data_IF_706834060052
#
_entry.id   IF_706834060052
#
_cell.length_a   1.000
_cell.length_b   1.000
_cell.length_c   1.000
_cell.angle_alpha   90.00
_cell.angle_beta   90.00
_cell.angle_gamma   90.00
#
_symmetry.space_group_name_H-M   'P 1'
#
loop_
_entity.id
_entity.type
_entity.pdbx_description
1 polymer ?
#
# COMPACT_ATOMS: atom_id res chain seq x y z
N UNK A 1 -11.67 -1.47 -10.29
CA UNK A 1 -11.27 -1.23 -8.72
C UNK A 1 -12.71 -1.83 -7.77
N UNK A 2 -11.95 -2.40 -6.38
CA UNK A 2 -12.98 -2.63 -5.66
C UNK A 2 -13.61 -1.83 -5.07
N UNK A 3 -14.76 -2.00 -4.26
CA UNK A 3 -15.53 -1.05 -3.39
C UNK A 3 -14.61 -0.76 -1.92
N UNK A 4 -13.55 -1.24 -1.38
CA UNK A 4 -12.80 -1.23 -0.29
C UNK A 4 -12.01 -0.76 -0.98
N UNK A 5 -11.42 -0.59 -1.51
CA UNK A 5 -10.34 0.66 -1.73
C UNK A 5 -10.89 1.88 -2.15
N UNK A 6 -11.87 1.84 -2.74
CA UNK A 6 -12.96 3.34 -3.20
C UNK A 6 -13.10 3.90 -1.93
N UNK A 7 -13.15 3.33 -0.57
CA UNK A 7 -13.60 3.87 0.51
C UNK A 7 -12.90 4.12 1.25
N UNK A 8 -11.68 3.37 0.97
CA UNK A 8 -10.23 3.65 2.29
C UNK A 8 -9.52 4.76 1.44
N UNK A 9 -9.79 5.15 0.42
CA UNK A 9 -9.17 6.35 -0.39
C UNK A 9 -10.17 7.27 -0.18
N UNK A 10 -11.21 7.44 0.03
CA UNK A 10 -12.31 8.33 0.43
C UNK A 10 -11.63 8.83 1.51
N UNK A 11 -11.96 7.94 2.94
CA UNK A 11 -11.54 8.48 3.76
C UNK A 11 -9.87 8.80 4.45
N UNK A 12 -9.09 8.55 3.26
CA UNK A 12 -7.54 8.95 3.30
C UNK A 12 -8.06 10.63 2.67
N UNK A 13 -8.63 10.99 1.73
CA UNK A 13 -8.74 12.25 1.04
C UNK A 13 -9.61 13.15 2.08
N UNK A 14 -10.65 12.48 3.04
CA UNK A 14 -11.51 13.51 3.69
C UNK A 14 -10.47 13.72 5.09
N UNK A 15 -9.42 12.67 5.58
CA UNK A 15 -8.66 13.11 6.64
C UNK A 15 -7.62 14.45 6.62
N UNK A 16 -7.37 13.96 4.99
CA UNK A 16 -6.13 15.17 5.02
C UNK A 16 -6.89 16.54 4.64
N UNK A 17 -8.07 16.73 4.02
CA UNK A 17 -8.89 17.97 3.96
C UNK A 17 -9.00 18.54 5.71
N UNK A 18 -9.75 17.41 6.34
CA UNK A 18 -10.11 18.01 7.87
C UNK A 18 -8.76 18.45 8.56
N UNK A 19 -7.53 17.80 8.21
CA UNK A 19 -6.14 18.03 9.02
C UNK A 19 -5.93 19.51 8.23
N UNK A 20 -5.50 20.06 6.77
CA UNK A 20 -5.66 21.21 6.23
C UNK A 20 -6.47 22.25 6.80
N UNK A 21 -7.85 21.90 6.95
CA UNK A 21 -8.24 22.83 7.12
C UNK A 21 -8.68 23.59 9.68
N UNK A 22 -7.77 22.73 9.23
CA UNK A 22 -8.12 22.90 11.27
C UNK A 22 -8.53 21.86 12.01
N UNK A 23 -9.46 21.30 11.49
CA UNK A 23 -10.51 20.24 12.11
C UNK A 23 -10.08 19.27 12.94
N UNK A 24 -8.55 18.83 12.79
CA UNK A 24 -8.59 17.51 13.35
C UNK A 24 -6.74 17.98 13.61
N UNK A 25 -6.53 17.42 14.87
CA UNK A 25 -4.98 17.66 15.61
C UNK A 25 -4.15 16.30 14.38
N UNK A 26 -2.78 17.08 14.61
CA UNK A 26 -1.60 16.22 13.91
C UNK A 26 -1.63 14.96 14.49
N UNK A 27 -2.40 14.43 16.21
CA UNK A 27 -1.86 12.97 16.18
C UNK A 27 -3.62 12.32 15.85
N UNK A 28 -4.80 12.95 15.64
CA UNK A 28 -5.81 12.40 15.40
C UNK A 28 -5.86 12.23 13.37
N UNK A 29 -4.99 12.94 12.88
CA UNK A 29 -4.60 12.91 11.92
C UNK A 29 -4.16 11.81 11.45
N UNK A 30 -2.60 11.35 11.94
CA UNK A 30 -1.42 10.84 12.08
C UNK A 30 -2.64 9.37 11.83
N UNK A 31 -3.02 9.06 13.14
CA UNK A 31 -3.89 7.71 13.48
C UNK A 31 -4.97 7.60 12.27
N UNK A 32 -5.51 8.52 11.88
CA UNK A 32 -6.56 8.33 10.90
C UNK A 32 -6.21 8.05 9.24
N UNK A 33 -4.86 8.41 9.20
CA UNK A 33 -4.15 8.40 7.34
C UNK A 33 -3.36 7.12 8.12
N UNK A 34 -3.23 6.47 8.90
CA UNK A 34 -2.47 5.90 9.05
C UNK A 34 -3.25 4.27 8.89
N UNK A 35 -4.58 4.22 9.29
CA UNK A 35 -5.71 3.44 9.51
C UNK A 35 -5.41 3.58 7.68
N UNK A 36 -6.11 4.52 7.41
CA UNK A 36 -6.54 4.46 6.17
C UNK A 36 -6.04 3.86 4.76
N UNK A 37 -4.55 3.63 5.50
CA UNK A 37 -3.49 3.46 4.47
C UNK A 37 -3.85 2.04 4.59
N UNK A 38 -3.44 1.45 6.06
CA UNK A 38 -3.64 -0.22 6.27
C UNK A 38 -5.08 -0.96 5.34
N UNK A 39 -5.63 -0.05 5.16
CA UNK A 39 -6.61 -0.23 4.34
C UNK A 39 -6.59 -0.06 2.97
N UNK A 40 -6.03 0.75 2.82
CA UNK A 40 -6.12 0.77 1.38
C UNK A 40 -5.06 -0.24 0.55
N UNK A 41 -4.15 0.04 1.25
CA UNK A 41 -3.22 -1.07 0.54
C UNK A 41 -3.49 -2.77 0.61
N UNK A 42 -4.08 -3.43 1.31
CA UNK A 42 -4.37 -4.68 1.17
C UNK A 42 -5.57 -4.75 0.34
N UNK A 43 -6.38 -3.71 0.06
CA UNK A 43 -7.40 -3.60 -1.33
C UNK A 43 -7.24 -3.70 -2.46
N UNK A 44 -5.75 -2.32 -2.64
CA UNK A 44 -4.99 -2.50 -3.77
C UNK A 44 -4.40 -3.82 -4.32
N UNK A 45 -4.07 -4.03 -3.14
CA UNK A 45 -3.35 -5.54 -3.76
C UNK A 45 -4.12 -6.88 -3.84
N UNK A 46 -5.46 -6.67 -3.38
CA UNK A 46 -6.38 -7.49 -4.07
C UNK A 46 -7.03 -7.70 -5.57
N UNK A 47 -6.81 -6.05 -5.72
CA UNK A 47 -6.86 -5.66 -7.31
C UNK A 47 -6.29 -6.81 -8.03
N UNK A 48 -4.77 -7.07 -7.41
CA UNK A 48 -3.84 -7.62 -8.27
C UNK A 48 -3.86 -9.12 -8.27
N UNK A 49 -4.91 -9.64 -7.49
CA UNK A 49 -5.22 -11.03 -6.72
C UNK A 49 -4.26 -11.62 -5.99
N UNK A 50 -3.09 -10.39 -5.38
CA UNK A 50 -2.66 -10.71 -4.03
C UNK A 50 -3.00 -10.52 -2.74
N UNK A 51 -2.63 -11.34 -1.97
CA UNK A 51 -3.41 -11.18 -0.46
C UNK A 51 -2.36 -11.22 0.32
N UNK A 52 -2.00 -9.37 0.98
CA UNK A 52 -1.22 -9.25 2.25
C UNK A 52 -1.27 -9.85 3.50
N UNK A 53 -0.26 -10.01 4.11
CA UNK A 53 -0.78 -10.21 5.54
C UNK A 53 -0.90 -9.11 5.89
N UNK A 54 -1.89 -8.88 7.35
CA UNK A 54 -2.06 -8.41 8.25
C UNK A 54 -0.66 -7.21 8.59
N UNK A 55 -1.09 -6.22 7.88
CA UNK A 55 0.08 -5.00 8.76
C UNK A 55 -0.35 -4.21 9.79
N UNK A 56 0.44 -4.54 10.53
CA UNK A 56 -0.14 -4.17 12.50
C UNK A 56 0.57 -2.72 12.53
N UNK A 57 1.46 -2.72 11.89
CA UNK A 57 2.29 -1.15 12.28
C UNK A 57 3.28 -0.69 11.78
N UNK A 58 2.96 0.93 11.63
CA UNK A 58 4.50 1.38 10.83
C UNK A 58 5.33 1.28 12.08
N UNK A 59 6.73 1.45 11.56
CA UNK A 59 8.17 1.40 12.60
C UNK A 59 8.24 2.43 12.81
N UNK A 60 9.41 2.56 13.68
CA UNK A 60 9.62 4.27 13.72
C UNK A 60 10.68 5.06 12.54
N UNK A 61 10.60 4.21 11.51
CA UNK A 61 11.01 5.21 10.75
C UNK A 61 10.14 5.78 9.75
N UNK A 62 8.51 5.43 10.05
CA UNK A 62 7.70 5.70 9.10
C UNK A 62 7.32 4.31 8.05
N UNK A 63 8.20 3.65 7.83
CA UNK A 63 8.10 2.02 6.93
C UNK A 63 7.20 1.35 7.42
N UNK A 64 6.20 0.84 6.62
CA UNK A 64 5.36 -0.32 6.30
C UNK A 64 6.22 -1.31 5.88
N UNK A 65 6.03 -2.80 6.98
CA UNK A 65 6.23 -3.78 5.99
C UNK A 65 5.41 -4.52 5.20
N UNK A 66 5.37 -4.22 4.31
CA UNK A 66 4.56 -5.12 3.10
C UNK A 66 4.82 -6.46 2.92
N UNK A 67 4.51 -7.44 3.41
CA UNK A 67 4.56 -9.07 2.80
C UNK A 67 3.13 -9.57 2.26
N UNK A 68 3.32 -10.60 1.08
CA UNK A 68 2.14 -11.22 0.53
C UNK A 68 2.39 -13.28 1.57
N UNK A 69 1.03 -12.89 1.74
CA UNK A 69 0.58 -14.37 2.21
C UNK A 69 0.83 -15.73 1.05
N UNK A 70 1.45 -16.72 1.11
CA UNK A 70 1.03 -18.09 0.63
C UNK A 70 -0.48 -17.81 0.22
N UNK A 71 -1.37 -17.78 -0.43
CA UNK A 71 -2.74 -17.70 -0.13
C UNK A 71 -2.67 -18.35 -1.95
N UNK A 72 -4.24 -18.33 -2.62
CA UNK A 72 -5.06 -18.58 -3.36
C UNK A 72 -4.15 -17.99 -4.96
N UNK A 73 -3.15 -18.56 -5.60
CA UNK A 73 -2.87 -17.43 -6.19
C UNK A 73 -3.53 -17.77 -7.76
N UNK A 74 -3.94 -16.77 -8.45
CA UNK A 74 -4.75 -16.46 -9.23
C UNK A 74 -3.87 -16.91 -10.52
N UNK A 75 -3.78 -18.52 -10.85
CA UNK A 75 -2.02 -19.52 -11.92
C UNK A 75 -2.00 -18.18 -12.79
N UNK A 76 -3.13 -17.46 -13.50
CA UNK A 76 -3.33 -16.22 -14.70
C UNK A 76 -2.60 -15.15 -14.33
N UNK A 77 -2.02 -15.01 -13.53
CA UNK A 77 -1.20 -13.69 -12.57
C UNK A 77 0.55 -13.45 -12.70
N UNK A 78 0.99 -14.66 -12.78
CA UNK A 78 1.99 -15.44 -13.66
C UNK A 78 2.77 -15.93 -11.89
N UNK A 79 3.85 -16.81 -11.89
CA UNK A 79 4.89 -16.69 -11.14
C UNK A 79 5.33 -15.85 -9.96
N UNK A 80 4.93 -16.21 -8.73
CA UNK A 80 5.58 -14.42 -7.71
C UNK A 80 4.83 -14.85 -6.62
N UNK A 81 5.06 -14.30 -5.37
CA UNK A 81 4.43 -13.84 -4.40
C UNK A 81 3.96 -12.82 -4.24
N UNK A 82 4.67 -11.55 -5.29
CA UNK A 82 4.09 -10.62 -5.22
C UNK A 82 3.32 -10.10 -6.29
N UNK A 83 3.55 -11.24 -7.71
CA UNK A 83 3.08 -11.27 -9.13
C UNK A 83 3.92 -10.23 -9.72
N UNK A 84 3.98 -10.49 -11.25
CA UNK A 84 4.47 -9.19 -11.86
C UNK A 84 3.59 -7.72 -11.97
N UNK A 85 2.32 -7.81 -12.48
CA UNK A 85 1.98 -6.69 -12.37
C UNK A 85 1.71 -5.16 -10.74
N UNK A 86 2.02 -6.05 -9.64
CA UNK A 86 2.06 -6.16 -8.39
C UNK A 86 3.27 -5.23 -7.70
N UNK A 87 4.19 -6.52 -8.21
CA UNK A 87 5.44 -6.00 -8.03
C UNK A 87 5.91 -4.40 -9.01
N UNK A 88 5.45 -4.36 -10.08
CA UNK A 88 5.90 -2.87 -11.81
C UNK A 88 5.10 -2.17 -10.77
N UNK A 89 3.81 -2.32 -9.93
CA UNK A 89 3.52 -0.89 -9.04
C UNK A 89 3.79 -0.45 -7.63
N UNK A 90 4.89 -1.46 -6.77
CA UNK A 90 5.02 -1.16 -5.96
C UNK A 90 6.56 -0.42 -6.10
N UNK A 91 7.43 -0.87 -7.16
CA UNK A 91 8.22 -0.47 -7.77
C UNK A 91 8.83 1.07 -7.87
N UNK A 92 6.96 1.53 -8.35
CA UNK A 92 7.07 2.87 -8.64
C UNK A 92 7.40 4.11 -7.05
N UNK A 93 7.04 3.54 -6.22
CA UNK A 93 7.10 4.05 -4.95
C UNK A 93 8.40 3.49 -4.03
N UNK A 94 9.16 3.64 -4.57
CA UNK A 94 10.63 3.16 -4.06
C UNK A 94 10.92 1.96 -2.93
N UNK A 95 10.55 0.80 -3.24
CA UNK A 95 10.15 -0.08 -2.20
C UNK A 95 11.43 -0.91 -1.75
N UNK A 96 12.19 -0.97 -0.17
CA UNK A 96 13.43 -1.11 0.20
C UNK A 96 13.04 -2.94 -0.05
N UNK A 97 13.95 -3.40 -0.49
CA UNK A 97 14.02 -5.21 -1.01
C UNK A 97 14.67 -5.78 0.38
N UNK A 98 15.59 -5.28 1.05
CA UNK A 98 16.58 -5.90 1.83
C UNK A 98 17.76 -6.44 1.18
N UNK A 99 17.85 -6.08 0.10
CA UNK A 99 19.17 -6.80 -1.16
C UNK A 99 20.45 -5.73 -0.92
N UNK A 100 20.14 -4.41 -1.63
CA UNK A 100 20.67 -3.87 -1.55
C UNK A 100 20.23 -2.41 -1.99
N UNK A 101 20.76 -1.14 -2.40
CA UNK A 101 19.97 0.24 -2.50
C UNK A 101 19.51 0.11 -3.32
N UNK A 102 18.04 0.43 -3.74
CA UNK A 102 17.80 1.05 -5.52
C UNK A 102 17.48 -0.47 -6.15
N UNK A 103 17.94 -1.51 -4.98
CA UNK A 103 17.06 -3.00 -5.91
C UNK A 103 15.49 -2.97 -6.45
N UNK A 104 15.23 -3.74 -6.93
CA UNK A 104 13.67 -3.98 -7.61
C UNK A 104 13.23 -4.91 -7.15
N UNK A 105 12.21 -5.05 -6.43
CA UNK A 105 10.78 -6.04 -6.32
C UNK A 105 10.38 -6.81 -7.51
N UNK A 106 11.01 -7.82 -7.97
CA UNK A 106 11.03 -9.07 -9.26
C UNK A 106 9.23 -9.45 -8.87
N UNK A 107 8.65 -10.21 -9.37
CA UNK A 107 7.19 -10.89 -9.36
C UNK A 107 7.63 -12.14 -7.87
N UNK A 108 8.48 -12.71 -7.76
CA UNK A 108 8.74 -13.85 -6.43
C UNK A 108 9.18 -13.21 -5.22
N UNK A 109 9.30 -12.00 -5.45
CA UNK A 109 9.51 -11.17 -4.27
C UNK A 109 8.22 -11.19 -3.31
N UNK A 110 8.28 -11.97 -1.67
CA UNK A 110 7.73 -11.73 -0.93
C UNK A 110 7.14 -10.81 0.04
N UNK A 111 7.97 -9.81 -0.29
CA UNK A 111 7.99 -8.67 0.87
C UNK A 111 8.78 -7.65 0.81
N UNK A 112 8.34 -6.17 0.77
CA UNK A 112 9.13 -5.13 0.91
C UNK A 112 9.07 -3.84 2.21
N UNK A 113 9.81 -3.48 2.42
CA UNK A 113 9.49 -2.07 3.26
C UNK A 113 8.91 -0.86 2.51
N UNK A 114 8.47 -0.12 2.86
CA UNK A 114 8.10 0.91 1.91
C UNK A 114 7.36 2.73 2.96
N UNK A 115 8.14 3.77 2.70
CA UNK A 115 7.67 5.45 3.71
C UNK A 115 6.27 4.71 3.69
N UNK A 116 5.58 5.47 4.69
CA UNK A 116 3.95 5.37 4.59
C UNK A 116 4.08 6.47 3.51
N UNK A 117 4.17 7.71 3.73
CA UNK A 117 4.14 8.53 2.14
C UNK A 117 4.13 8.39 1.53
N UNK A 118 5.01 7.61 0.94
CA UNK A 118 5.61 7.12 -0.63
C UNK A 118 3.96 5.77 -0.67
N UNK A 119 3.69 5.24 0.20
CA UNK A 119 2.59 4.40 0.14
C UNK A 119 1.32 4.98 -0.43
N UNK A 120 1.45 6.12 0.22
CA UNK A 120 0.21 7.26 0.39
C UNK A 120 -0.11 7.66 -1.30
N UNK A 121 1.46 8.33 -1.57
CA UNK A 121 1.49 8.75 -2.94
C UNK A 121 0.95 8.00 -4.06
N UNK A 122 1.48 6.58 -3.73
CA UNK A 122 1.03 5.39 -4.49
C UNK A 122 -0.17 4.94 -5.09
N UNK A 123 -1.40 4.85 -3.67
CA UNK A 123 -2.98 4.59 -3.42
C UNK A 123 -3.53 5.60 -4.29
N UNK A 124 -2.95 6.85 -3.90
CA UNK A 124 -3.86 7.87 -4.50
C UNK A 124 -3.58 8.13 -5.82
N UNK A 125 -2.22 7.89 -6.83
CA UNK A 125 -2.10 8.46 -8.06
C UNK A 125 -2.61 7.10 -8.59
N UNK A 126 -2.75 5.86 -8.26
CA UNK A 126 -3.15 4.47 -8.61
C UNK A 126 -5.14 5.11 -8.58
N UNK A 127 -5.69 5.45 -7.79
CA UNK A 127 -7.08 5.66 -7.89
C UNK A 127 -7.12 6.69 -8.93
N UNK A 128 -6.35 7.76 -8.59
CA UNK A 128 -6.39 8.97 -9.92
C UNK A 128 -6.24 8.61 -11.38
N UNK A 129 -5.69 7.77 -11.42
CA UNK A 129 -5.35 7.03 -12.87
C UNK A 129 -6.19 6.11 -13.36
N UNK A 130 -6.93 5.65 -12.85
CA UNK A 130 -7.50 4.19 -12.58
C UNK A 130 -9.52 4.67 -12.50
N UNK A 131 -9.79 6.02 -12.32
CA UNK A 131 -11.37 6.42 -12.04
C UNK A 131 -12.46 5.53 -12.61
#
# INVERSE_FOLDING_TARGET
>A
MNNEFRQAIAVLKQTNEDFKNGHTSSVAHANSREAALMAALPALARTFGVKLASMHRIDARGELHIVARDGDKDPRLGGGRFGGPFATLLNTANPSTGIAPGAVLDSESGWCYMNLFDVEKLVLRYFDENK
#
